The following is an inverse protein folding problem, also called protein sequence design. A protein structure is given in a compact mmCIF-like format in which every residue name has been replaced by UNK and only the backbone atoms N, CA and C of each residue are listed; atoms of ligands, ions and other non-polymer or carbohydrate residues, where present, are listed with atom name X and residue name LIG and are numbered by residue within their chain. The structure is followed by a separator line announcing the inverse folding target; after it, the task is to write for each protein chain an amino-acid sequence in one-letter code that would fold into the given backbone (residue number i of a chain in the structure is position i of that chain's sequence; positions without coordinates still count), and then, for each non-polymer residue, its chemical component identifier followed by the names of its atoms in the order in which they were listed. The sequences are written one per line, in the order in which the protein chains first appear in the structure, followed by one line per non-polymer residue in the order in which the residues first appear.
data_IF_638876923199
#
_entry.id   IF_638876923199
#
_cell.length_a   1.000
_cell.length_b   1.000
_cell.length_c   1.000
_cell.angle_alpha   90.00
_cell.angle_beta   90.00
_cell.angle_gamma   90.00
#
_symmetry.space_group_name_H-M   'P 1'
#
loop_
_entity.id
_entity.type
_entity.pdbx_description
1 polymer ?
#
# COMPACT_ATOMS: atom_id res chain seq x y z
N UNK A 1 8.46 12.43 10.15
CA UNK A 1 7.50 11.47 9.08
C UNK A 1 8.34 9.86 9.24
N UNK A 2 7.24 9.04 9.07
CA UNK A 2 8.21 7.73 8.92
C UNK A 2 8.00 7.40 7.71
N UNK A 3 9.00 6.64 6.69
CA UNK A 3 9.27 6.48 5.60
C UNK A 3 8.35 4.40 5.10
N UNK A 4 7.63 3.91 4.97
CA UNK A 4 7.46 2.80 5.05
C UNK A 4 7.36 2.10 3.37
N UNK A 5 7.58 1.15 3.35
CA UNK A 5 7.96 0.44 2.13
C UNK A 5 7.13 -0.73 1.87
N UNK A 6 6.17 -0.65 0.59
CA UNK A 6 5.13 -1.54 0.49
C UNK A 6 6.03 -2.91 -0.81
N UNK A 7 6.30 -3.69 -0.52
CA UNK A 7 6.67 -4.98 -1.05
C UNK A 7 5.90 -6.24 -1.25
N UNK A 8 6.10 -6.26 -3.00
CA UNK A 8 5.69 -7.60 -2.96
C UNK A 8 6.46 -9.12 -2.36
N UNK A 9 5.83 -9.87 -1.82
CA UNK A 9 6.16 -10.76 -1.07
C UNK A 9 5.07 -12.26 -1.69
N UNK A 10 5.54 -13.26 -1.69
CA UNK A 10 5.35 -14.60 -2.01
C UNK A 10 4.03 -15.11 -1.61
N UNK A 11 4.00 -14.35 0.06
CA UNK A 11 3.13 -14.35 0.84
C UNK A 11 1.54 -13.76 0.75
N UNK A 12 2.14 -12.59 -0.59
CA UNK A 12 0.84 -11.30 -0.78
C UNK A 12 1.82 -9.97 -1.16
N UNK A 13 1.55 -9.29 0.13
CA UNK A 13 2.07 -7.94 -0.04
C UNK A 13 2.30 -7.43 1.52
N UNK A 14 3.00 -7.02 1.60
CA UNK A 14 3.81 -6.18 3.23
C UNK A 14 3.74 -5.22 3.68
N UNK A 15 3.67 -4.11 4.13
CA UNK A 15 4.50 -2.69 4.87
C UNK A 15 5.66 -3.11 5.95
N UNK A 16 6.82 -2.67 5.74
CA UNK A 16 7.33 -2.57 6.55
C UNK A 16 7.97 -1.54 6.41
N UNK A 17 8.44 -0.41 8.07
CA UNK A 17 8.99 0.62 7.99
C UNK A 17 10.64 0.66 7.75
N UNK A 18 11.26 1.73 7.01
CA UNK A 18 12.45 1.92 6.54
C UNK A 18 13.49 1.78 7.56
N UNK A 19 14.23 1.26 7.83
CA UNK A 19 15.14 0.68 8.86
C UNK A 19 14.51 -0.78 10.42
N UNK A 20 13.18 -0.96 9.79
CA UNK A 20 12.95 -1.93 10.51
C UNK A 20 12.89 -3.35 10.00
N UNK A 21 12.80 -4.30 10.74
CA UNK A 21 13.42 -5.85 10.38
C UNK A 21 12.18 -6.54 10.66
N UNK A 22 11.04 -6.05 11.15
CA UNK A 22 9.91 -6.61 10.86
C UNK A 22 8.63 -5.97 9.86
N UNK A 23 7.71 -6.86 9.63
CA UNK A 23 6.65 -5.99 8.61
C UNK A 23 5.92 -5.29 9.50
N UNK A 24 5.39 -4.05 9.73
CA UNK A 24 4.11 -3.63 10.66
C UNK A 24 3.14 -4.51 10.11
N UNK A 25 2.87 -4.91 8.81
CA UNK A 25 1.45 -5.08 8.22
C UNK A 25 1.20 -5.96 6.58
N UNK A 26 1.08 -7.24 7.12
CA UNK A 26 0.90 -7.80 5.88
C UNK A 26 -0.68 -8.13 5.18
N UNK A 27 -0.97 -8.47 3.96
CA UNK A 27 -2.20 -8.52 3.69
C UNK A 27 -1.71 -9.57 2.15
N UNK A 28 -3.11 -10.48 1.89
CA UNK A 28 -3.05 -11.05 0.82
C UNK A 28 -3.26 -10.30 -0.74
N UNK A 29 -3.57 -9.33 -0.50
CA UNK A 29 -3.99 -8.56 -2.20
C UNK A 29 -3.67 -7.29 -1.65
N UNK A 30 -2.85 -6.12 -2.83
CA UNK A 30 -2.61 -4.60 -2.47
C UNK A 30 -3.42 -3.76 -1.69
N UNK A 31 -4.42 -3.46 -1.87
CA UNK A 31 -6.21 -3.26 -1.96
C UNK A 31 -6.35 -3.26 -0.67
N UNK A 32 -5.96 -4.52 0.09
CA UNK A 32 -6.05 -4.84 1.63
C UNK A 32 -5.12 -4.65 2.95
N UNK A 33 -4.02 -4.83 1.89
CA UNK A 33 -2.28 -4.15 3.05
C UNK A 33 -3.15 -2.10 3.06
N UNK A 34 -3.06 -1.98 1.91
CA UNK A 34 -3.47 -0.31 1.66
C UNK A 34 -4.34 0.02 2.68
N UNK A 35 -5.60 -0.21 2.66
CA UNK A 35 -6.01 -0.17 3.98
C UNK A 35 -5.76 -0.46 4.85
N UNK A 36 -5.40 -1.19 5.58
CA UNK A 36 -4.43 -2.04 6.52
C UNK A 36 -3.40 -0.64 7.11
N UNK A 37 -2.47 -0.08 5.94
CA UNK A 37 -1.75 1.06 5.65
C UNK A 37 -2.67 2.31 6.43
N UNK A 38 -3.65 2.83 5.86
CA UNK A 38 -4.45 4.07 6.10
C UNK A 38 -5.25 4.00 7.49
N UNK A 39 -5.31 3.08 7.97
CA UNK A 39 -5.77 2.91 9.48
C UNK A 39 -5.22 2.55 10.31
N UNK A 40 -3.58 2.31 10.15
CA UNK A 40 -2.20 2.41 10.66
C UNK A 40 -1.55 3.83 11.07
N UNK A 41 -1.84 4.43 9.58
CA UNK A 41 -1.36 5.97 9.46
C UNK A 41 -2.22 6.71 10.28
N UNK A 42 -3.51 6.49 10.27
CA UNK A 42 -4.32 7.53 10.53
C UNK A 42 -4.24 8.48 12.13
N UNK A 43 -3.84 9.86 11.49
CA UNK A 43 -3.70 10.51 12.41
C UNK A 43 -1.96 10.37 12.72
N UNK A 44 -1.33 10.11 11.60
CA UNK A 44 0.30 10.45 11.25
C UNK A 44 0.48 10.89 9.98
N UNK A 45 1.66 11.49 9.93
CA UNK A 45 2.33 12.22 8.64
C UNK A 45 3.33 10.70 8.06
N UNK A 46 3.37 10.44 6.89
CA UNK A 46 3.87 8.83 6.77
C UNK A 46 4.37 8.86 5.30
N UNK A 47 5.15 8.64 4.86
CA UNK A 47 5.71 8.14 3.48
C UNK A 47 5.67 6.79 2.83
N UNK A 48 5.11 6.67 1.51
CA UNK A 48 4.75 5.41 1.28
C UNK A 48 5.49 5.35 0.17
N UNK A 49 6.36 4.32 0.22
CA UNK A 49 6.73 3.92 -1.63
C UNK A 49 6.23 2.09 -1.37
N UNK A 50 6.01 2.65 -2.68
CA UNK A 50 4.81 1.24 -3.19
C UNK A 50 5.94 0.55 -4.06
N UNK A 51 6.09 -0.93 -4.11
CA UNK A 51 7.05 -1.39 -5.57
C UNK A 51 5.77 -2.28 -5.93
N UNK A 52 5.72 -2.38 -7.05
CA UNK A 52 4.48 -2.73 -8.02
C UNK A 52 5.54 -3.79 -8.67
N UNK A 53 4.70 -4.62 -9.10
CA UNK A 53 4.73 -6.07 -9.69
C UNK A 53 5.93 -5.51 -11.02
N UNK A 54 5.51 -4.09 -11.82
CA UNK A 54 5.48 -3.89 -13.28
C UNK A 54 7.47 -3.41 -13.02
N UNK A 55 7.59 -3.42 -11.62
CA UNK A 55 9.33 -2.87 -11.44
C UNK A 55 9.23 -1.78 -11.26
N UNK A 56 8.03 -1.05 -11.21
CA UNK A 56 7.51 0.49 -11.08
C UNK A 56 7.47 0.82 -9.95
N UNK A 57 8.30 1.86 -8.95
CA UNK A 57 7.98 2.31 -7.51
C UNK A 57 7.55 3.54 -7.51
N UNK A 58 6.36 3.56 -6.45
CA UNK A 58 5.57 4.95 -6.47
C UNK A 58 5.45 5.45 -4.97
N UNK A 59 6.47 6.78 -4.84
CA UNK A 59 6.05 7.39 -4.00
C UNK A 59 5.09 7.97 -3.44
N UNK A 60 4.28 7.99 -2.16
CA UNK A 60 3.51 8.68 -1.73
C UNK A 60 2.93 8.79 -0.27
N UNK A 61 2.86 10.16 -0.36
CA UNK A 61 2.62 11.02 0.76
C UNK A 61 1.60 11.15 1.89
N UNK A 62 1.31 10.33 2.81
CA UNK A 62 0.03 10.11 3.52
C UNK A 62 0.50 11.43 4.48
N UNK A 63 -0.92 12.35 4.60
CA UNK A 63 -0.65 13.48 6.00
C UNK A 63 -2.13 12.72 6.30
N UNK A 64 -1.79 13.56 7.81
CA UNK A 64 -2.53 13.11 8.60
C UNK A 64 -3.63 14.08 8.38
N UNK A 65 -5.35 14.47 8.17
CA UNK A 65 -6.20 15.14 7.98
C UNK A 65 -6.41 16.12 6.24
N UNK A 66 -5.50 15.92 5.67
CA UNK A 66 -5.76 15.50 4.29
C UNK A 66 -6.18 14.78 4.24
N UNK A 67 -8.02 14.69 3.22
CA UNK A 67 -8.88 13.78 2.60
C UNK A 67 -7.64 12.19 1.95
N UNK A 68 -7.81 11.26 2.11
CA UNK A 68 -7.50 9.88 1.64
C UNK A 68 -7.35 10.71 0.21
N UNK A 69 -6.44 10.69 -0.30
CA UNK A 69 -5.87 10.91 -1.70
C UNK A 69 -6.66 10.09 -2.49
N UNK A 70 -7.79 10.80 -3.33
CA UNK A 70 -8.29 10.06 -3.97
C UNK A 70 -8.43 9.03 -5.03
N UNK A 71 -6.97 9.12 -5.38
CA UNK A 71 -6.46 8.09 -5.73
C UNK A 71 -6.18 6.50 -5.54
N UNK A 72 -5.90 6.67 -4.13
CA UNK A 72 -5.82 5.75 -3.30
C UNK A 72 -7.62 4.78 -3.65
N UNK A 73 -8.57 5.34 -3.54
CA UNK A 73 -9.65 4.34 -3.91
C UNK A 73 -9.83 3.82 -5.25
N UNK A 74 -9.12 3.83 -5.92
CA UNK A 74 -8.97 4.08 -7.97
C UNK A 74 -8.11 2.44 -7.42
N UNK A 75 -7.08 2.08 -6.46
CA UNK A 75 -6.27 1.35 -6.40
C UNK A 75 -7.06 -0.09 -6.06
N UNK A 76 -7.85 -0.39 -5.27
CA UNK A 76 -9.11 -0.89 -4.91
C UNK A 76 -9.61 -1.73 -6.16
N UNK A 77 -10.03 -0.81 -7.33
CA UNK A 77 -10.91 -1.09 -8.55
C UNK A 77 -9.91 -1.82 -9.32
N UNK A 78 -8.53 -1.30 -9.51
CA UNK A 78 -7.55 -1.56 -10.43
C UNK A 78 -7.12 -3.43 -10.26
N UNK A 79 -6.76 -3.73 -8.96
CA UNK A 79 -6.84 -5.05 -8.84
C UNK A 79 -8.59 -6.08 -9.05
N UNK A 80 -9.74 -6.11 -9.42
CA UNK A 80 -10.93 -6.05 -9.73
C UNK A 80 -11.11 -6.51 -11.03
N UNK A 81 -10.48 -5.70 -12.02
CA UNK A 81 -10.47 -5.38 -13.42
C UNK A 81 -10.11 -6.42 -13.87
N UNK A 82 -8.92 -7.49 -13.63
CA UNK A 82 -7.74 -8.26 -13.94
C UNK A 82 -8.47 -9.77 -13.53
N UNK A 83 -9.29 -9.49 -12.76
CA UNK A 83 -10.11 -11.29 -12.47
C UNK A 83 -11.17 -11.15 -13.36
N UNK A 84 -11.24 -11.22 -14.58
CA UNK A 84 -12.40 -11.48 -15.46
C UNK A 84 -11.18 -11.87 -16.52
N UNK A 85 -11.23 -13.25 -16.72
CA UNK A 85 -10.82 -14.16 -17.47
C UNK A 85 -11.80 -14.57 -18.17
N UNK A 86 -11.32 -13.89 -20.02
CA UNK A 86 -11.80 -15.02 -20.74
C UNK A 86 -12.56 -15.82 -20.30
N UNK A 87 -14.28 -15.41 -21.41
CA UNK A 87 -14.87 -16.26 -21.53
C UNK A 87 -15.61 -16.26 -23.45
#
# INVERSE_FOLDING_TARGET
MGDYHINRVPEGWQLIKQGATRPSKRALTKGRLIQETERFLRGKDAVLIIHNEDGTTVEQTYQAGKVVPRQWAKWQESESANDKGEA
#
